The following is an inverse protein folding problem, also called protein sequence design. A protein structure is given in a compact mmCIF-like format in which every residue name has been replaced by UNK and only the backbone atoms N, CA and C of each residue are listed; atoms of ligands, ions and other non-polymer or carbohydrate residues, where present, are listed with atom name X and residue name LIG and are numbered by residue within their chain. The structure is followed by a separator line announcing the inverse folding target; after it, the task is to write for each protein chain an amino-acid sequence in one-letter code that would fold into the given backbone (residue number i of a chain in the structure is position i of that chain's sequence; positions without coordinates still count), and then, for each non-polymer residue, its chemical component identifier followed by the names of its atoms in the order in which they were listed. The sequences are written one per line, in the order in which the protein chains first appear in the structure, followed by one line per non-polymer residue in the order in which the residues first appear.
data_IF_193052152184
#
_entry.id   IF_193052152184
#
_cell.length_a   1.000
_cell.length_b   1.000
_cell.length_c   1.000
_cell.angle_alpha   90.00
_cell.angle_beta   90.00
_cell.angle_gamma   90.00
#
_symmetry.space_group_name_H-M   'P 1'
#
loop_
_entity.id
_entity.type
_entity.pdbx_description
1 polymer ?
#
# COMPACT_ATOMS: atom_id res chain seq x y z
N UNK A 1 -13.17 -21.20 -3.28
CA UNK A 1 -14.89 -20.99 -2.64
C UNK A 1 -13.99 -21.36 -1.10
N UNK A 2 -15.29 -20.42 -0.51
CA UNK A 2 -15.14 -20.78 1.25
C UNK A 2 -16.11 -21.11 1.73
N UNK A 3 -15.85 -22.07 2.90
CA UNK A 3 -16.93 -22.82 3.73
C UNK A 3 -16.26 -23.04 4.96
N UNK A 4 -17.60 -22.54 5.96
CA UNK A 4 -16.89 -23.04 7.25
C UNK A 4 -18.08 -23.61 8.24
N UNK A 5 -17.59 -24.68 8.87
CA UNK A 5 -18.73 -25.11 9.23
C UNK A 5 -18.94 -24.70 11.02
N UNK A 6 -19.89 -25.38 11.74
CA UNK A 6 -20.09 -24.89 13.00
C UNK A 6 -21.18 -23.73 13.22
N UNK A 7 -21.10 -23.47 14.58
CA UNK A 7 -22.11 -22.86 15.19
C UNK A 7 -22.48 -21.43 14.61
N UNK A 8 -23.71 -20.30 14.00
CA UNK A 8 -24.05 -19.36 13.18
C UNK A 8 -23.47 -18.33 13.56
N UNK A 9 -23.40 -18.06 14.78
CA UNK A 9 -22.50 -16.75 15.31
C UNK A 9 -20.84 -17.12 15.30
N UNK A 10 -20.15 -18.03 15.72
CA UNK A 10 -18.97 -18.14 15.31
C UNK A 10 -18.44 -18.26 13.96
N UNK A 11 -19.20 -18.77 13.42
CA UNK A 11 -19.06 -19.31 11.36
C UNK A 11 -19.27 -17.61 10.91
N UNK A 12 -20.11 -16.49 10.79
CA UNK A 12 -20.03 -15.47 10.45
C UNK A 12 -19.01 -14.76 11.17
N UNK A 13 -19.01 -14.26 12.10
CA UNK A 13 -17.79 -13.56 12.79
C UNK A 13 -16.34 -14.32 11.98
N UNK A 14 -15.92 -15.79 11.67
CA UNK A 14 -14.84 -15.78 11.08
C UNK A 14 -15.28 -15.37 9.52
N UNK A 15 -16.40 -15.74 9.16
CA UNK A 15 -16.38 -15.15 7.92
C UNK A 15 -16.04 -13.72 7.51
N UNK A 16 -16.47 -12.73 8.29
CA UNK A 16 -16.61 -11.30 8.34
C UNK A 16 -14.97 -11.20 8.45
N UNK A 17 -14.40 -11.94 9.67
CA UNK A 17 -12.84 -11.83 9.70
C UNK A 17 -12.06 -12.27 8.19
N UNK A 18 -12.24 -12.96 7.57
CA UNK A 18 -12.04 -13.39 6.24
C UNK A 18 -12.00 -12.29 4.88
N UNK A 19 -13.15 -12.06 5.18
CA UNK A 19 -13.62 -11.10 3.98
C UNK A 19 -12.96 -9.72 4.45
N UNK A 20 -12.58 -9.45 5.34
CA UNK A 20 -11.74 -8.17 6.10
C UNK A 20 -10.25 -8.31 5.34
N UNK A 21 -9.79 -9.33 5.29
CA UNK A 21 -8.57 -9.65 5.12
C UNK A 21 -8.28 -9.53 3.12
N UNK A 22 -9.42 -10.61 2.89
CA UNK A 22 -8.94 -10.26 1.56
C UNK A 22 -9.65 -8.90 0.77
N UNK A 23 -10.28 -7.89 1.30
CA UNK A 23 -10.60 -6.40 0.98
C UNK A 23 -9.40 -6.04 1.58
N UNK A 24 -8.17 -6.26 2.48
CA UNK A 24 -6.89 -5.62 2.67
C UNK A 24 -6.44 -6.18 1.52
N UNK A 25 -6.33 -7.54 0.98
CA UNK A 25 -5.17 -7.40 -0.14
C UNK A 25 -5.73 -7.16 -1.52
N UNK A 26 -6.83 -7.25 -1.78
CA UNK A 26 -7.83 -6.76 -3.58
C UNK A 26 -6.96 -4.87 -3.35
N UNK A 27 -7.36 -4.18 -2.37
CA UNK A 27 -6.45 -3.10 -2.21
C UNK A 27 -5.56 -2.55 -2.51
N UNK A 28 -4.37 -3.93 -2.61
CA UNK A 28 -2.89 -4.43 -3.14
C UNK A 28 -2.63 -4.66 -4.46
N UNK A 29 -3.82 -4.73 -5.23
CA UNK A 29 -4.11 -5.79 -6.80
C UNK A 29 -4.62 -4.59 -7.47
N UNK A 30 -3.87 -3.96 -8.42
CA UNK A 30 -4.48 -2.40 -9.05
C UNK A 30 -5.51 -3.19 -10.22
N UNK A 31 -6.75 -2.99 -10.71
CA UNK A 31 -7.54 -3.68 -11.62
C UNK A 31 -8.16 -5.09 -11.31
N UNK A 32 -7.91 -5.20 -9.85
CA UNK A 32 -8.72 -6.86 -9.81
C UNK A 32 -10.22 -6.18 -9.31
N UNK A 33 -11.26 -6.69 -9.93
CA UNK A 33 -12.51 -6.81 -9.63
C UNK A 33 -13.47 -8.09 -9.13
N UNK A 34 -12.95 -8.29 -7.74
CA UNK A 34 -13.67 -9.20 -6.75
C UNK A 34 -15.17 -9.12 -7.09
N UNK A 35 -15.85 -9.95 -7.57
CA UNK A 35 -17.57 -10.23 -7.18
C UNK A 35 -17.68 -11.46 -6.47
N UNK A 36 -18.74 -11.01 -5.15
CA UNK A 36 -18.57 -11.59 -3.96
C UNK A 36 -20.33 -12.52 -4.84
N UNK A 37 -20.10 -14.02 -4.73
CA UNK A 37 -21.38 -14.79 -4.53
C UNK A 37 -21.77 -15.22 -3.20
N UNK A 38 -22.69 -15.92 -3.30
CA UNK A 38 -23.67 -16.40 -2.37
C UNK A 38 -24.25 -17.79 -3.00
N UNK A 39 -23.67 -19.01 -2.16
CA UNK A 39 -24.76 -20.34 -2.91
C UNK A 39 -26.23 -20.42 -2.53
N UNK A 40 -26.77 -20.70 -3.47
CA UNK A 40 -28.10 -21.38 -3.05
C UNK A 40 -28.45 -22.28 -2.32
N UNK A 41 -29.43 -22.20 -1.02
CA UNK A 41 -29.39 -23.71 -0.28
C UNK A 41 -30.26 -24.57 -0.96
N UNK A 42 -30.00 -26.05 -1.33
CA UNK A 42 -30.44 -27.19 -1.75
C UNK A 42 -30.05 -26.98 -3.34
N UNK A 43 -29.01 -26.36 -3.99
CA UNK A 43 -28.56 -26.26 -5.04
C UNK A 43 -27.03 -26.16 -5.56
N UNK A 44 -26.18 -27.31 -5.83
CA UNK A 44 -24.62 -27.32 -5.58
C UNK A 44 -24.35 -26.53 -7.17
N UNK A 45 -23.37 -25.33 -7.26
CA UNK A 45 -22.62 -25.13 -8.18
C UNK A 45 -24.08 -23.69 -8.46
N UNK A 46 -25.07 -23.10 -7.91
CA UNK A 46 -25.73 -21.79 -8.56
C UNK A 46 -25.12 -21.62 -7.15
N UNK A 47 -25.36 -19.96 -7.41
CA UNK A 47 -24.43 -18.45 -6.59
C UNK A 47 -25.43 -17.43 -7.10
N UNK A 48 -25.65 -16.96 -6.33
CA UNK A 48 -26.57 -15.84 -6.12
C UNK A 48 -25.10 -14.60 -5.96
N UNK A 49 -25.80 -13.18 -6.92
CA UNK A 49 -24.45 -12.13 -6.87
C UNK A 49 -24.90 -11.55 -5.57
N UNK A 50 -24.34 -10.90 -4.51
CA UNK A 50 -24.43 -10.40 -3.44
C UNK A 50 -25.11 -8.98 -3.78
N UNK A 51 -24.21 -8.79 -4.13
CA UNK A 51 -24.72 -7.24 -4.46
C UNK A 51 -25.96 -7.18 -5.27
N UNK A 52 -26.52 -8.17 -6.17
CA UNK A 52 -27.66 -8.51 -6.55
C UNK A 52 -28.62 -8.16 -5.31
N UNK A 53 -28.47 -9.53 -4.56
CA UNK A 53 -29.13 -9.44 -3.05
C UNK A 53 -29.48 -8.75 -2.38
N UNK A 54 -28.47 -7.56 -2.17
CA UNK A 54 -28.66 -6.24 -1.09
C UNK A 54 -29.80 -5.31 -2.02
N UNK A 55 -29.93 -5.17 -3.71
CA UNK A 55 -31.10 -4.36 -4.19
C UNK A 55 -32.33 -5.24 -4.11
N UNK A 56 -32.55 -6.32 -4.31
CA UNK A 56 -33.68 -7.36 -3.84
C UNK A 56 -34.16 -7.18 -2.22
N UNK A 57 -33.50 -7.52 -1.69
CA UNK A 57 -33.73 -6.98 -0.29
C UNK A 57 -34.13 -6.17 -0.17
N UNK A 58 -33.64 -4.96 -0.57
CA UNK A 58 -34.07 -3.52 -0.22
C UNK A 58 -35.59 -3.03 -0.87
N UNK A 59 -35.38 -4.11 -2.01
CA UNK A 59 -37.14 -3.78 -2.59
C UNK A 59 -38.19 -4.50 -2.19
N UNK A 60 -37.53 -5.83 -0.90
CA UNK A 60 -38.82 -6.71 -0.92
C UNK A 60 -38.92 -7.31 -1.69
N UNK A 61 -38.25 -7.52 -2.77
CA UNK A 61 -38.50 -8.57 -4.00
C UNK A 61 -38.11 -9.58 -3.98
N UNK A 62 -38.78 -10.65 -4.27
CA UNK A 62 -38.31 -11.98 -4.85
C UNK A 62 -37.24 -12.31 -5.71
N UNK A 63 -36.69 -13.47 -5.42
CA UNK A 63 -34.68 -13.12 -6.39
C UNK A 63 -35.24 -14.40 -6.81
N UNK A 64 -34.86 -14.49 -8.19
CA UNK A 64 -35.11 -15.57 -8.91
C UNK A 64 -33.39 -16.06 -9.69
N UNK A 65 -32.61 -17.29 -9.30
CA UNK A 65 -30.86 -17.33 -9.14
C UNK A 65 -31.46 -17.62 -10.89
N UNK A 66 -30.25 -17.18 -11.40
CA UNK A 66 -29.86 -17.46 -12.78
C UNK A 66 -29.82 -19.60 -12.69
N UNK A 67 -30.50 -19.93 -13.95
CA UNK A 67 -30.62 -21.08 -14.06
C UNK A 67 -31.69 -22.19 -13.18
N UNK A 68 -32.60 -21.36 -12.16
CA UNK A 68 -33.80 -21.52 -11.97
C UNK A 68 -35.28 -20.94 -12.22
N UNK A 69 -36.19 -21.36 -11.84
CA UNK A 69 -37.47 -20.83 -11.83
C UNK A 69 -38.46 -20.40 -10.69
N UNK A 70 -37.31 -20.93 -9.39
CA UNK A 70 -38.21 -20.77 -7.77
C UNK A 70 -37.48 -19.72 -7.26
N UNK A 71 -38.45 -19.05 -6.81
CA UNK A 71 -38.10 -18.06 -5.61
C UNK A 71 -37.32 -17.96 -4.78
N UNK A 72 -36.91 -16.96 -4.08
CA UNK A 72 -36.23 -17.16 -3.21
C UNK A 72 -36.09 -15.78 -2.45
N UNK A 73 -36.25 -15.44 -0.97
CA UNK A 73 -36.09 -14.40 -0.14
C UNK A 73 -34.61 -14.04 -0.32
N UNK A 74 -34.31 -13.11 -1.12
CA UNK A 74 -32.83 -12.10 -0.85
C UNK A 74 -32.28 -11.61 0.96
N UNK A 75 -33.38 -11.68 1.58
CA UNK A 75 -33.04 -10.80 3.02
C UNK A 75 -32.47 -12.03 3.56
N UNK A 76 -33.04 -13.01 3.61
CA UNK A 76 -33.06 -14.64 4.16
C UNK A 76 -31.48 -15.71 3.44
N UNK A 77 -32.02 -15.19 2.38
CA UNK A 77 -30.11 -15.75 1.63
C UNK A 77 -29.65 -15.21 2.55
N UNK A 78 -29.14 -13.46 2.74
CA UNK A 78 -28.21 -12.43 3.33
C UNK A 78 -27.81 -12.99 4.84
N UNK A 79 -29.19 -13.39 5.61
CA UNK A 79 -28.93 -13.20 7.06
C UNK A 79 -28.16 -14.75 6.93
N UNK A 80 -27.91 -15.48 6.38
CA UNK A 80 -27.26 -17.04 6.05
C UNK A 80 -26.51 -16.48 5.97
N UNK A 81 -25.46 -15.42 5.91
CA UNK A 81 -24.09 -14.85 5.44
C UNK A 81 -23.81 -14.00 6.86
N UNK A 82 -24.58 -12.92 7.19
CA UNK A 82 -23.79 -11.97 7.86
C UNK A 82 -25.29 -11.53 8.53
N UNK A 83 -25.56 -11.01 9.29
CA UNK A 83 -26.02 -10.28 10.31
C UNK A 83 -26.82 -9.02 10.04
N UNK A 84 -27.91 -8.52 9.77
CA UNK A 84 -28.32 -7.54 9.43
C UNK A 84 -27.14 -6.15 10.06
N UNK A 85 -27.14 -5.86 11.32
CA UNK A 85 -26.26 -5.42 11.80
C UNK A 85 -24.86 -4.99 11.28
N UNK A 86 -24.00 -6.02 10.81
CA UNK A 86 -22.92 -6.01 10.38
C UNK A 86 -22.90 -6.24 8.29
N UNK A 87 -23.86 -6.09 7.98
CA UNK A 87 -24.40 -5.56 6.73
C UNK A 87 -24.23 -4.17 6.63
N UNK A 88 -24.69 -3.49 7.14
CA UNK A 88 -25.29 -1.89 7.31
C UNK A 88 -23.97 -1.78 7.87
N UNK A 89 -23.25 -2.04 8.40
CA UNK A 89 -21.66 -1.52 9.24
C UNK A 89 -20.62 -1.40 8.15
N UNK A 90 -20.90 -2.62 7.09
CA UNK A 90 -20.23 -2.67 5.98
C UNK A 90 -20.57 -1.88 4.58
N UNK A 91 -21.60 -1.63 4.50
CA UNK A 91 -22.67 -0.55 3.62
C UNK A 91 -22.27 0.91 3.97
N UNK A 92 -21.90 1.34 5.30
CA UNK A 92 -21.66 2.20 5.78
C UNK A 92 -20.20 2.65 5.71
N UNK A 93 -19.19 1.66 5.62
CA UNK A 93 -17.45 1.40 5.28
C UNK A 93 -17.66 1.83 3.82
N UNK A 94 -18.20 1.31 3.01
CA UNK A 94 -17.97 1.16 1.84
C UNK A 94 -18.24 2.40 1.37
N UNK A 95 -19.60 3.08 1.65
CA UNK A 95 -19.88 4.37 1.71
C UNK A 95 -19.00 5.63 2.19
N UNK A 96 -18.28 5.65 2.78
CA UNK A 96 -17.37 6.41 4.01
C UNK A 96 -15.98 6.44 2.55
N UNK A 97 -15.51 5.33 2.27
CA UNK A 97 -14.64 4.96 1.42
C UNK A 97 -14.43 5.18 0.06
N UNK A 98 -15.66 5.34 -0.71
CA UNK A 98 -15.96 6.27 -1.69
C UNK A 98 -16.06 7.19 -1.74
N UNK A 99 -16.73 8.00 -0.48
CA UNK A 99 -16.59 9.76 -0.29
C UNK A 99 -15.26 10.20 -0.17
N UNK A 100 -14.36 9.65 0.31
CA UNK A 100 -12.92 10.02 0.95
C UNK A 100 -12.64 10.53 -0.65
N UNK A 101 -12.19 11.97 -0.78
CA UNK A 101 -11.44 12.34 -2.40
C UNK A 101 -10.18 11.08 -2.44
N UNK A 102 -10.56 10.44 -3.29
CA UNK A 102 -9.36 9.30 -4.08
C UNK A 102 -7.91 10.71 -4.05
N UNK A 103 -7.32 10.25 -2.38
CA UNK A 103 -6.03 11.27 -2.43
C UNK A 103 -5.20 10.12 -4.35
N UNK A 104 -4.85 11.02 -4.75
CA UNK A 104 -3.96 10.11 -6.11
C UNK A 104 -2.91 9.12 -5.08
N UNK A 105 -3.05 7.93 -5.23
CA UNK A 105 -2.01 7.54 -4.77
C UNK A 105 -0.59 7.29 -5.13
N UNK A 106 -0.01 8.35 -4.66
CA UNK A 106 1.40 8.34 -5.16
C UNK A 106 1.99 7.77 -3.76
N UNK A 107 2.49 6.50 -4.30
CA UNK A 107 3.72 5.43 -3.85
C UNK A 107 4.42 6.19 -3.72
N UNK A 108 4.62 7.16 -2.92
CA UNK A 108 5.84 7.27 -2.13
C UNK A 108 6.43 7.58 -0.78
N UNK A 109 6.27 6.26 -0.28
CA UNK A 109 7.32 6.03 0.52
C UNK A 109 8.16 7.69 0.91
N UNK A 110 8.66 7.93 2.10
CA UNK A 110 9.23 9.40 1.61
C UNK A 110 10.31 8.74 1.02
N UNK A 111 10.45 9.45 0.11
CA UNK A 111 12.07 9.95 -0.91
C UNK A 111 12.79 10.47 -0.30
N UNK A 112 13.95 9.49 0.00
CA UNK A 112 15.15 10.18 0.42
C UNK A 112 15.19 11.04 -1.31
N UNK A 113 16.10 11.94 -0.74
CA UNK A 113 16.16 12.99 -1.65
C UNK A 113 17.11 12.08 -2.92
N UNK A 114 16.42 11.62 -4.59
CA UNK A 114 16.96 11.03 -4.91
C UNK A 114 18.15 12.16 -5.58
N UNK A 115 19.02 12.39 -5.24
CA UNK A 115 20.24 13.10 -5.65
C UNK A 115 20.75 12.54 -7.51
N UNK A 116 20.41 12.72 -8.17
CA UNK A 116 20.29 12.22 -9.85
C UNK A 116 21.16 11.96 -9.99
N UNK A 117 21.57 10.71 -10.27
CA UNK A 117 22.90 10.25 -11.41
C UNK A 117 23.43 11.31 -11.71
N UNK A 118 22.89 12.48 -12.25
CA UNK A 118 23.81 13.49 -12.86
C UNK A 118 24.91 14.13 -11.83
N UNK A 119 23.91 14.28 -10.54
CA UNK A 119 24.13 15.13 -9.77
C UNK A 119 25.41 14.83 -8.59
N UNK A 120 25.09 13.10 -8.87
CA UNK A 120 26.76 12.25 -8.02
C UNK A 120 27.76 12.19 -9.03
N UNK A 121 27.51 12.44 -10.52
CA UNK A 121 28.67 13.07 -11.56
C UNK A 121 29.57 14.08 -11.44
N UNK A 122 28.17 14.73 -11.64
CA UNK A 122 28.96 16.74 -11.09
C UNK A 122 29.69 16.40 -9.48
N UNK A 123 29.13 16.11 -8.75
CA UNK A 123 29.61 16.18 -7.11
C UNK A 123 30.66 15.37 -7.26
N UNK A 124 30.94 14.22 -7.86
CA UNK A 124 32.20 13.97 -7.66
C UNK A 124 33.32 14.28 -8.79
N UNK A 125 32.88 14.94 -9.63
CA UNK A 125 33.95 15.77 -10.80
C UNK A 125 34.22 16.93 -9.93
N UNK A 126 33.50 17.65 -9.17
CA UNK A 126 34.03 18.89 -8.07
C UNK A 126 34.68 18.59 -7.26
N UNK A 127 34.44 16.80 -6.36
CA UNK A 127 35.51 16.68 -5.66
C UNK A 127 36.48 16.44 -5.76
N UNK A 128 37.11 15.91 -7.13
CA UNK A 128 38.26 15.39 -7.64
C UNK A 128 38.94 16.81 -8.25
N UNK A 129 38.14 17.67 -8.71
CA UNK A 129 38.65 18.92 -9.30
C UNK A 129 39.59 19.89 -7.95
N UNK A 130 38.52 19.88 -7.06
CA UNK A 130 39.50 20.51 -5.64
C UNK A 130 40.41 19.65 -4.90
N UNK A 131 40.36 18.22 -4.80
CA UNK A 131 41.36 17.27 -4.49
C UNK A 131 42.74 17.66 -5.01
N UNK A 132 42.52 17.79 -6.50
CA UNK A 132 43.74 18.08 -7.14
C UNK A 132 44.53 19.04 -7.09
N UNK A 133 43.78 20.48 -7.36
CA UNK A 133 43.94 21.77 -6.67
C UNK A 133 44.74 21.94 -5.72
N UNK A 134 44.01 20.80 -4.66
CA UNK A 134 44.62 20.81 -3.33
C UNK A 134 46.04 20.39 -3.36
N UNK A 135 46.08 18.88 -4.17
CA UNK A 135 47.28 18.59 -3.87
C UNK A 135 48.35 19.22 -4.47
N UNK A 136 48.12 20.07 -5.72
CA UNK A 136 49.09 20.53 -6.36
C UNK A 136 49.59 22.05 -5.53
N UNK A 137 48.38 22.48 -4.42
CA UNK A 137 49.07 23.68 -3.92
C UNK A 137 49.80 23.08 -2.96
N UNK A 138 49.75 21.78 -2.03
CA UNK A 138 50.52 21.00 -1.30
C UNK A 138 52.25 20.63 -2.14
N UNK A 139 52.20 20.50 -3.28
CA UNK A 139 53.51 20.32 -3.58
C UNK A 139 54.36 21.62 -4.58
N UNK A 140 53.54 22.42 -4.55
CA UNK A 140 53.83 24.01 -5.23
C UNK A 140 53.53 24.85 -4.62
N UNK A 141 53.65 25.30 -3.08
CA UNK A 141 53.83 26.24 -2.52
C UNK A 141 54.37 27.47 -2.66
N UNK A 142 55.06 27.56 -3.79
CA UNK A 142 55.67 28.99 -4.54
C UNK A 142 54.13 29.81 -4.81
N UNK A 143 53.47 29.71 -4.94
CA UNK A 143 52.22 29.76 -5.84
C UNK A 143 51.03 30.97 -4.92
N UNK A 144 51.07 30.72 -3.41
CA UNK A 144 50.50 31.18 -1.97
C UNK A 144 51.32 32.47 -1.48
N UNK A 145 50.00 33.11 -1.42
CA UNK A 145 50.53 34.33 -0.03
C UNK A 145 50.29 34.32 0.97
N UNK A 146 51.08 34.58 1.68
CA UNK A 146 51.73 33.90 2.80
C UNK A 146 50.95 33.54 4.35
N UNK A 147 49.23 34.29 4.03
CA UNK A 147 48.40 33.57 4.59
C UNK A 147 47.43 32.54 4.12
N UNK A 148 47.32 32.09 3.15
CA UNK A 148 47.02 30.77 2.56
C UNK A 148 47.16 29.96 3.12
N UNK A 149 48.59 29.81 2.92
CA UNK A 149 50.01 29.13 3.55
C UNK A 149 49.83 28.52 4.61
N UNK A 150 49.92 29.70 5.91
CA UNK A 150 49.08 28.96 7.02
C UNK A 150 47.82 28.77 7.46
N UNK A 151 47.40 28.48 6.55
CA UNK A 151 45.98 27.81 6.82
C UNK A 151 45.95 26.72 5.95
N UNK A 152 46.32 26.38 4.77
CA UNK A 152 46.58 24.80 4.76
C UNK A 152 47.11 23.90 5.36
N UNK A 153 48.91 24.54 6.11
CA UNK A 153 49.68 23.71 6.96
C UNK A 153 48.64 23.13 8.20
N UNK A 154 47.77 24.31 8.68
CA UNK A 154 46.87 24.13 10.04
C UNK A 154 46.04 23.14 9.50
N UNK A 155 45.66 22.73 8.08
CA UNK A 155 44.79 21.85 8.22
C UNK A 155 45.18 20.67 7.73
N UNK A 156 45.83 20.52 7.03
CA UNK A 156 46.67 19.27 7.27
C UNK A 156 47.09 18.79 7.80
N UNK A 157 48.05 19.30 9.24
CA UNK A 157 48.35 19.33 10.52
C UNK A 157 47.08 18.19 11.10
N UNK A 158 45.87 19.13 11.42
CA UNK A 158 44.65 18.33 12.10
C UNK A 158 44.09 17.10 11.52
N UNK A 159 44.86 16.66 9.99
CA UNK A 159 44.40 15.59 9.20
C UNK A 159 45.02 14.68 9.86
N UNK A 160 46.86 15.28 9.84
CA UNK A 160 47.90 13.80 9.93
C UNK A 160 47.39 13.13 11.41
N UNK A 161 47.05 13.96 12.05
CA UNK A 161 46.47 13.27 13.44
C UNK A 161 45.49 12.50 13.73
N UNK A 162 44.75 11.65 13.01
CA UNK A 162 44.27 10.85 12.47
C UNK A 162 44.64 9.43 12.20
N UNK A 163 45.81 9.45 11.65
CA UNK A 163 46.60 8.39 11.12
C UNK A 163 47.86 8.34 12.04
N UNK A 164 47.92 8.52 13.41
CA UNK A 164 48.86 8.22 14.46
C UNK A 164 47.87 7.28 15.69
N UNK A 165 47.07 7.17 15.69
CA UNK A 165 46.18 6.35 16.22
C UNK A 165 45.57 5.04 15.49
N UNK A 166 46.16 4.56 14.99
CA UNK A 166 45.73 2.91 14.05
C UNK A 166 46.88 2.04 14.06
#
# INVERSE_FOLDING_TARGET
FIFISGNSSTRRELLAIIRSQFDSIHQTIKGLEAKEKVPIPGYSGIFADYKNLLVYAERNSPYIPEGLIETFNALELLNGIESEAERRKRQNRERIESQKPRKPTMTQKPEKPTISSAERGIALAMALVVLIAFIVLILNPRSMNGNALAIVRFLASAFAGIAGYL
#
